data_IF_336994519394
#
_entry.id   IF_336994519394
#
_cell.length_a   1.000
_cell.length_b   1.000
_cell.length_c   1.000
_cell.angle_alpha   90.00
_cell.angle_beta   90.00
_cell.angle_gamma   90.00
#
_symmetry.space_group_name_H-M   'P 1'
#
loop_
_entity.id
_entity.type
_entity.pdbx_description
1 polymer ?
#
# COMPACT_ATOMS: atom_id res chain seq x y z
N UNK A 1 22.21 -15.83 -7.69
CA UNK A 1 21.27 -16.27 -6.98
C UNK A 1 21.70 -15.87 -5.15
N UNK A 2 20.91 -14.55 -4.60
CA UNK A 2 21.19 -14.46 -3.16
C UNK A 2 20.68 -16.26 -2.10
N UNK A 3 21.04 -16.32 -1.29
CA UNK A 3 20.20 -17.27 -0.56
C UNK A 3 20.12 -16.46 1.18
N UNK A 4 19.07 -16.56 1.70
CA UNK A 4 18.66 -16.50 3.04
C UNK A 4 18.11 -17.40 4.18
N UNK A 5 18.72 -17.76 4.62
CA UNK A 5 18.86 -18.91 6.17
C UNK A 5 17.81 -18.20 7.20
N UNK A 6 16.40 -18.09 7.86
CA UNK A 6 15.95 -18.09 8.71
C UNK A 6 16.01 -19.51 9.64
N UNK A 7 16.57 -19.37 11.14
CA UNK A 7 16.47 -20.57 11.67
C UNK A 7 16.34 -20.73 13.08
N UNK A 8 15.68 -21.29 13.67
CA UNK A 8 15.67 -21.62 15.39
C UNK A 8 14.60 -20.70 15.74
N UNK A 9 13.37 -20.54 14.83
CA UNK A 9 12.58 -19.65 15.32
C UNK A 9 11.74 -20.22 16.89
N UNK A 10 11.41 -19.52 18.04
CA UNK A 10 10.49 -20.40 18.86
C UNK A 10 9.32 -21.24 18.15
N UNK A 11 8.43 -20.29 17.40
CA UNK A 11 7.74 -20.49 16.44
C UNK A 11 7.54 -20.27 15.16
N UNK A 12 7.51 -20.69 13.99
CA UNK A 12 7.15 -20.67 12.63
C UNK A 12 5.57 -21.19 12.50
N UNK A 13 4.88 -19.75 12.27
CA UNK A 13 3.39 -20.04 11.81
C UNK A 13 3.57 -20.20 10.38
N UNK A 14 2.79 -20.99 9.36
CA UNK A 14 2.84 -20.88 7.91
C UNK A 14 2.17 -20.52 7.00
N UNK A 15 0.72 -20.65 8.04
CA UNK A 15 -1.10 -20.30 7.52
C UNK A 15 -1.05 -21.06 6.18
N UNK A 16 -0.41 -22.04 6.34
CA UNK A 16 -0.88 -22.91 4.80
C UNK A 16 -1.95 -24.03 5.01
N UNK A 17 -2.42 -24.76 4.18
CA UNK A 17 -3.77 -25.54 4.04
C UNK A 17 -3.40 -26.23 5.89
N UNK A 18 -3.10 -27.07 6.39
CA UNK A 18 -2.84 -27.52 7.13
C UNK A 18 -2.55 -26.71 8.61
N UNK A 19 -2.65 -25.60 8.17
CA UNK A 19 -2.44 -24.30 9.77
C UNK A 19 -0.93 -24.72 10.44
N UNK A 20 -0.13 -25.48 9.98
CA UNK A 20 1.25 -25.78 10.57
C UNK A 20 1.48 -25.14 11.45
N UNK A 21 1.90 -24.88 12.53
CA UNK A 21 2.69 -24.11 13.61
C UNK A 21 4.32 -25.28 14.21
N UNK A 22 5.38 -25.10 13.70
CA UNK A 22 6.54 -25.65 13.66
C UNK A 22 7.87 -25.26 14.70
N UNK A 23 8.05 -26.03 15.98
CA UNK A 23 8.21 -25.45 16.85
C UNK A 23 9.88 -25.13 16.48
N UNK A 24 10.99 -24.91 16.72
CA UNK A 24 12.45 -24.81 16.19
C UNK A 24 12.20 -24.49 14.98
N UNK A 25 11.37 -23.85 14.45
CA UNK A 25 11.21 -23.68 12.71
C UNK A 25 12.32 -22.60 12.06
N UNK A 26 12.38 -22.53 10.49
CA UNK A 26 12.62 -21.65 9.73
C UNK A 26 12.72 -22.06 8.29
N UNK A 27 13.09 -21.16 7.99
CA UNK A 27 12.63 -21.02 6.30
C UNK A 27 13.91 -20.95 5.13
N UNK A 28 14.21 -21.46 4.50
CA UNK A 28 15.30 -21.26 3.47
C UNK A 28 14.55 -19.85 1.83
N UNK A 29 15.05 -19.03 1.58
CA UNK A 29 14.76 -18.12 0.61
C UNK A 29 16.14 -18.40 0.13
N UNK A 30 15.79 -18.20 -1.26
CA UNK A 30 16.58 -18.16 -2.61
C UNK A 30 15.49 -16.96 -3.50
N UNK A 31 16.59 -16.04 -3.28
CA UNK A 31 16.20 -14.92 -4.07
C UNK A 31 15.17 -14.07 -3.39
N UNK A 32 14.03 -13.80 -3.80
CA UNK A 32 12.73 -13.55 -3.27
C UNK A 32 11.86 -15.02 -2.61
N UNK A 33 12.21 -15.31 -3.29
CA UNK A 33 11.00 -17.16 -3.08
C UNK A 33 11.14 -17.68 -1.96
N UNK A 34 9.98 -18.46 -1.05
CA UNK A 34 10.72 -19.14 0.00
C UNK A 34 10.60 -20.35 -0.73
N UNK A 35 11.75 -21.49 -0.44
CA UNK A 35 12.28 -22.47 -1.49
C UNK A 35 12.07 -23.18 -0.17
N UNK A 36 11.85 -23.52 0.85
CA UNK A 36 11.68 -24.66 1.84
C UNK A 36 11.69 -23.89 3.55
N UNK A 37 10.60 -24.66 3.85
CA UNK A 37 10.11 -24.44 5.24
C UNK A 37 10.11 -25.73 6.16
N UNK A 38 10.27 -25.21 7.42
CA UNK A 38 10.56 -26.55 8.65
C UNK A 38 11.59 -26.56 9.45
N UNK A 39 11.53 -27.63 10.27
CA UNK A 39 12.05 -27.87 11.26
C UNK A 39 13.20 -27.52 11.27
N UNK A 40 14.00 -26.60 12.23
CA UNK A 40 15.84 -26.22 11.70
C UNK A 40 16.87 -26.92 11.00
N UNK A 41 16.53 -28.30 11.73
CA UNK A 41 17.18 -29.50 11.26
C UNK A 41 17.08 -29.99 9.88
N UNK A 42 16.40 -30.04 9.26
CA UNK A 42 15.62 -30.48 8.04
C UNK A 42 15.95 -29.28 7.22
N UNK A 43 16.39 -27.86 7.58
CA UNK A 43 16.90 -27.31 6.04
C UNK A 43 18.55 -26.90 5.80
N UNK A 44 18.83 -26.36 5.24
CA UNK A 44 20.04 -26.15 4.42
C UNK A 44 20.86 -25.59 5.65
N UNK A 45 22.35 -25.72 6.04
CA UNK A 45 23.01 -25.81 6.98
C UNK A 45 23.55 -24.46 6.85
N UNK A 46 23.56 -23.57 5.65
CA UNK A 46 24.83 -22.76 5.23
C UNK A 46 23.61 -22.00 4.10
N UNK A 47 23.93 -20.37 3.73
CA UNK A 47 23.32 -19.59 3.46
C UNK A 47 24.40 -18.37 2.79
N UNK A 48 24.39 -17.33 2.03
CA UNK A 48 24.86 -16.24 2.22
C UNK A 48 24.47 -15.36 3.14
N UNK A 49 22.88 -15.16 3.90
CA UNK A 49 22.70 -14.61 4.85
C UNK A 49 21.90 -15.49 6.07
N UNK A 50 22.65 -15.35 7.20
CA UNK A 50 21.39 -16.45 8.34
C UNK A 50 21.43 -15.41 9.13
N UNK A 51 20.16 -15.92 9.66
CA UNK A 51 19.37 -14.91 10.78
C UNK A 51 18.97 -16.10 11.86
N UNK A 52 19.29 -15.74 12.89
CA UNK A 52 19.30 -16.63 14.26
C UNK A 52 17.79 -15.79 14.92
N UNK A 53 16.41 -16.65 14.72
CA UNK A 53 15.42 -16.33 15.41
C UNK A 53 14.86 -16.87 17.04
N UNK A 54 16.22 -16.97 17.44
CA UNK A 54 15.81 -17.67 18.54
C UNK A 54 15.06 -16.38 19.28
N UNK A 55 13.63 -16.86 20.32
CA UNK A 55 13.26 -16.00 21.08
C UNK A 55 11.81 -15.38 20.31
N UNK A 56 12.30 -15.48 18.82
CA UNK A 56 11.04 -14.45 17.87
C UNK A 56 9.85 -15.91 17.64
N UNK A 57 8.73 -15.21 16.83
CA UNK A 57 7.89 -15.98 16.57
C UNK A 57 8.10 -15.43 14.89
N UNK A 58 7.85 -16.31 13.93
CA UNK A 58 8.26 -16.08 12.34
C UNK A 58 6.24 -16.23 12.16
N UNK A 59 6.16 -15.06 10.71
CA UNK A 59 4.62 -15.12 10.75
C UNK A 59 5.01 -15.15 9.05
N UNK A 60 4.13 -15.42 8.36
CA UNK A 60 3.84 -14.29 7.03
C UNK A 60 3.61 -13.11 7.15
N UNK A 61 4.41 -12.27 6.30
CA UNK A 61 4.24 -10.61 6.71
C UNK A 61 2.64 -10.21 6.11
N UNK A 62 2.34 -9.77 7.40
CA UNK A 62 0.89 -8.60 7.23
C UNK A 62 1.14 -7.90 5.88
N UNK A 63 -0.63 -8.03 5.87
CA UNK A 63 -0.86 -7.48 4.45
C UNK A 63 -1.93 -6.33 4.47
N UNK A 64 -1.51 -5.14 4.63
CA UNK A 64 -2.54 -4.00 4.73
C UNK A 64 -3.35 -3.69 3.34
N UNK A 65 -4.79 -4.10 3.57
CA UNK A 65 -5.32 -3.90 1.92
C UNK A 65 -6.07 -2.89 1.54
N UNK A 66 -6.00 -1.86 2.81
CA UNK A 66 -6.50 -0.28 2.04
C UNK A 66 -6.45 0.80 2.83
N UNK A 67 -5.73 1.84 2.23
CA UNK A 67 -5.27 2.67 3.22
C UNK A 67 -5.08 4.41 2.33
N UNK A 68 -5.10 5.24 2.87
CA UNK A 68 -4.95 6.93 2.16
C UNK A 68 -3.69 7.56 2.58
N UNK A 69 -2.23 7.34 2.37
CA UNK A 69 -0.93 7.20 2.95
C UNK A 69 -0.94 9.28 3.10
N UNK A 70 -1.21 9.72 2.23
CA UNK A 70 -1.23 10.95 2.17
C UNK A 70 -1.83 11.82 3.71
N UNK A 71 -3.04 10.58 4.18
CA UNK A 71 -3.79 11.70 5.24
C UNK A 71 -2.64 11.42 6.63
N UNK A 72 -1.71 10.48 6.20
CA UNK A 72 -0.36 10.61 7.50
C UNK A 72 0.14 12.33 7.45
N UNK A 73 0.29 13.09 6.77
CA UNK A 73 0.26 13.94 7.56
C UNK A 73 -0.56 15.03 7.93
N UNK A 74 -1.95 14.62 8.37
CA UNK A 74 -2.90 15.27 8.80
C UNK A 74 -3.71 14.56 10.00
N UNK A 75 -2.51 13.74 10.56
CA UNK A 75 -3.12 13.22 11.77
C UNK A 75 -3.59 14.55 13.08
N UNK A 76 -4.67 13.87 13.88
CA UNK A 76 -4.99 14.59 15.23
C UNK A 76 -5.43 15.88 15.01
N UNK A 77 -5.79 16.53 13.44
CA UNK A 77 -6.32 17.69 13.21
C UNK A 77 -7.72 17.93 14.30
N UNK A 78 -7.37 19.19 15.44
CA UNK A 78 -8.32 19.26 16.48
C UNK A 78 -9.80 19.44 16.16
N UNK A 79 -10.18 20.15 14.54
CA UNK A 79 -11.46 20.25 14.42
C UNK A 79 -11.63 19.05 13.58
N UNK A 80 -11.15 18.27 13.21
CA UNK A 80 -11.30 16.78 12.83
C UNK A 80 -11.59 15.83 13.95
N UNK A 81 -10.94 15.65 14.76
CA UNK A 81 -11.43 14.56 15.77
C UNK A 81 -12.67 13.90 16.45
N UNK A 82 -13.05 14.66 16.43
CA UNK A 82 -14.78 14.95 16.90
C UNK A 82 -15.92 14.79 15.54
N UNK A 83 -15.47 15.07 14.86
CA UNK A 83 -16.39 15.28 13.67
C UNK A 83 -17.08 14.09 13.23
N UNK A 84 -18.04 14.17 12.84
CA UNK A 84 -18.77 12.80 11.68
C UNK A 84 -18.30 13.14 10.15
N UNK A 85 -18.67 12.14 9.79
CA UNK A 85 -17.69 11.74 8.29
C UNK A 85 -17.92 12.57 7.14
N UNK A 86 -19.22 13.28 7.19
CA UNK A 86 -19.33 14.85 6.25
C UNK A 86 -18.71 16.01 6.89
N UNK A 87 -18.66 15.73 8.13
CA UNK A 87 -17.62 16.89 8.73
C UNK A 87 -16.40 17.20 8.72
N UNK A 88 -15.84 15.90 8.86
CA UNK A 88 -14.35 15.01 8.64
C UNK A 88 -13.56 16.06 7.27
N UNK A 89 -14.52 15.02 6.43
CA UNK A 89 -14.40 15.90 4.57
C UNK A 89 -14.11 16.74 4.47
N UNK A 90 -15.08 17.54 4.89
CA UNK A 90 -15.02 19.16 4.39
C UNK A 90 -13.94 20.14 5.25
N UNK A 91 -13.98 19.50 6.84
CA UNK A 91 -12.65 19.95 7.75
C UNK A 91 -11.07 19.79 6.56
N UNK A 92 -11.14 18.70 6.17
CA UNK A 92 -9.61 18.08 5.76
C UNK A 92 -9.63 18.21 4.48
N UNK A 93 -10.38 18.48 3.48
CA UNK A 93 -10.50 19.01 1.56
C UNK A 93 -9.47 20.61 1.73
N UNK A 94 -9.73 21.48 2.19
CA UNK A 94 -8.95 22.40 2.13
C UNK A 94 -7.73 22.32 2.88
N UNK A 95 -7.23 21.54 3.31
CA UNK A 95 -5.81 21.15 3.83
C UNK A 95 -5.19 20.43 2.82
N UNK A 96 -5.96 19.23 2.50
CA UNK A 96 -5.54 18.53 1.68
C UNK A 96 -5.14 19.03 0.48
N UNK A 97 -6.32 20.10 -0.63
CA UNK A 97 -5.90 20.95 -1.30
C UNK A 97 -4.42 21.70 -1.71
N UNK A 98 -4.01 21.62 -1.30
CA UNK A 98 -2.29 21.84 -0.49
C UNK A 98 -1.44 21.16 -0.78
N UNK A 99 -1.62 19.60 -1.21
CA UNK A 99 -1.06 18.94 -0.95
C UNK A 99 0.49 18.62 -2.53
N UNK A 100 0.98 19.06 -2.37
CA UNK A 100 2.37 18.75 -3.39
C UNK A 100 2.83 17.33 -3.70
N UNK A 101 3.31 17.13 -4.68
CA UNK A 101 4.54 15.70 -5.37
C UNK A 101 5.01 15.52 -4.05
N UNK A 102 5.86 16.26 -3.24
CA UNK A 102 7.03 16.36 -1.94
C UNK A 102 5.76 15.64 -0.84
N UNK A 103 4.61 16.46 -0.68
CA UNK A 103 3.81 15.88 0.58
C UNK A 103 3.25 14.23 0.38
N UNK A 104 3.15 14.14 -0.77
CA UNK A 104 2.34 12.72 -1.42
C UNK A 104 3.49 11.87 -0.87
N UNK A 105 4.86 12.05 -1.61
CA UNK A 105 5.95 11.48 -1.47
C UNK A 105 5.94 10.83 0.15
N UNK A 106 6.70 11.96 0.46
CA UNK A 106 6.75 12.05 1.91
C UNK A 106 5.65 11.96 3.00
N UNK A 107 4.77 11.60 2.98
CA UNK A 107 3.48 11.05 3.45
C UNK A 107 3.77 9.46 3.55
N UNK A 108 3.65 8.96 1.79
CA UNK A 108 3.89 7.64 1.59
C UNK A 108 5.35 7.71 2.54
N UNK A 109 6.22 7.58 1.99
CA UNK A 109 7.15 7.19 3.09
C UNK A 109 7.20 7.47 4.82
N UNK A 110 6.86 8.13 5.15
CA UNK A 110 6.65 7.83 6.92
C UNK A 110 5.60 6.79 6.72
N UNK A 111 4.20 6.65 6.30
CA UNK A 111 2.83 6.11 6.76
C UNK A 111 3.97 4.40 6.03
N UNK A 112 4.37 3.89 5.25
CA UNK A 112 4.66 2.57 4.88
C UNK A 112 5.89 2.49 5.77
N UNK A 113 7.00 2.91 6.14
CA UNK A 113 7.40 2.89 7.57
C UNK A 113 7.21 2.28 8.53
N UNK A 114 6.07 2.95 9.01
CA UNK A 114 5.03 2.87 10.50
C UNK A 114 4.82 1.64 10.30
N UNK A 115 3.94 0.87 8.55
CA UNK A 115 3.84 -0.58 8.64
C UNK A 115 4.37 -1.40 8.53
N UNK A 116 5.82 -0.96 7.93
CA UNK A 116 6.78 -1.99 8.15
C UNK A 116 7.66 -2.18 9.29
N UNK A 117 7.36 -1.22 10.26
CA UNK A 117 8.04 -1.35 11.57
C UNK A 117 7.04 -2.28 12.44
N UNK A 118 5.47 -2.52 12.08
CA UNK A 118 4.73 -3.62 12.84
C UNK A 118 4.31 -4.46 12.23
N UNK A 119 5.54 -4.75 11.04
CA UNK A 119 5.53 -6.04 10.53
C UNK A 119 4.35 -6.52 9.17
N UNK A 120 3.93 -5.28 8.91
CA UNK A 120 3.02 -4.78 7.44
C UNK A 120 4.24 -5.27 6.09
N UNK A 121 4.00 -6.30 5.39
CA UNK A 121 4.81 -6.47 4.22
C UNK A 121 4.22 -5.90 2.97
N UNK A 122 3.28 -6.12 2.84
CA UNK A 122 2.11 -5.44 1.59
C UNK A 122 1.55 -4.83 1.97
N UNK A 123 1.61 -3.37 1.08
CA UNK A 123 0.47 -2.33 1.56
C UNK A 123 -0.42 -1.92 -0.09
N UNK A 124 -1.70 -1.66 0.29
CA UNK A 124 -2.42 -1.05 -0.67
C UNK A 124 -2.98 0.26 -0.45
N UNK A 125 -2.80 1.36 -1.09
CA UNK A 125 -3.23 2.76 -1.13
C UNK A 125 -4.17 2.71 -2.45
N UNK A 126 -4.99 3.77 -1.54
CA UNK A 126 -6.21 4.73 -2.23
C UNK A 126 -5.78 5.97 -2.45
N UNK A 127 -5.20 6.54 -3.37
CA UNK A 127 -4.03 7.83 -2.86
C UNK A 127 -5.92 8.84 -4.27
N UNK A 128 -6.50 9.26 -4.08
CA UNK A 128 -7.80 9.32 -4.98
C UNK A 128 -7.82 11.50 -5.06
N UNK A 129 -6.75 12.09 -4.54
CA UNK A 129 -6.85 13.29 -4.75
C UNK A 129 -5.58 13.62 -5.46
N UNK A 130 -5.29 14.65 -5.99
CA UNK A 130 -4.43 14.88 -7.10
C UNK A 130 -4.14 16.33 -7.68
N UNK A 131 -4.10 17.13 -6.55
CA UNK A 131 -4.14 18.76 -6.21
C UNK A 131 -2.61 19.00 -7.33
N UNK A 132 -2.47 20.18 -7.53
CA UNK A 132 -1.22 20.67 -7.56
C UNK A 132 -0.37 20.01 -8.68
N UNK A 133 0.58 19.38 -8.32
CA UNK A 133 1.51 18.71 -8.77
C UNK A 133 1.40 17.24 -8.41
N UNK A 134 0.92 16.68 -7.32
CA UNK A 134 0.60 15.50 -7.20
C UNK A 134 0.61 14.23 -8.66
N UNK A 135 1.12 13.13 -8.38
CA UNK A 135 0.69 12.20 -8.90
C UNK A 135 1.09 10.59 -8.42
N UNK A 136 0.07 9.57 -8.79
CA UNK A 136 0.51 8.48 -8.52
C UNK A 136 1.60 7.80 -7.89
N UNK A 137 3.00 8.48 -9.30
CA UNK A 137 4.10 8.33 -9.52
C UNK A 137 5.11 8.47 -7.95
N UNK A 138 4.43 9.71 -6.81
CA UNK A 138 5.23 10.33 -5.99
C UNK A 138 5.03 9.10 -4.73
N UNK A 139 4.00 8.51 -4.59
CA UNK A 139 3.77 7.32 -3.69
C UNK A 139 4.78 6.41 -4.16
N UNK A 140 4.60 5.46 -5.30
CA UNK A 140 5.48 4.41 -5.97
C UNK A 140 6.94 4.75 -6.11
N UNK A 141 7.42 5.71 -5.85
CA UNK A 141 8.70 6.21 -5.54
C UNK A 141 8.46 5.98 -4.27
N UNK A 142 8.21 6.32 -2.99
CA UNK A 142 8.39 5.97 -1.62
C UNK A 142 8.44 4.57 -1.37
N UNK A 143 7.30 3.90 -2.20
CA UNK A 143 7.31 2.44 -1.76
C UNK A 143 8.55 1.64 -2.73
N UNK A 144 8.96 1.75 -3.66
CA UNK A 144 9.94 1.08 -4.42
C UNK A 144 11.62 2.16 -3.40
N UNK A 145 11.83 2.83 -2.92
CA UNK A 145 12.35 3.11 -2.18
C UNK A 145 13.07 2.64 -1.21
N UNK A 146 11.91 2.63 -0.10
CA UNK A 146 11.87 1.69 0.93
C UNK A 146 11.57 0.29 1.05
N UNK A 147 11.20 -0.35 -0.34
CA UNK A 147 11.25 -1.74 -0.56
C UNK A 147 10.07 -2.53 0.11
N UNK A 148 9.18 -1.85 -0.24
CA UNK A 148 7.95 -2.61 0.13
C UNK A 148 6.98 -3.17 -1.18
N UNK A 149 6.12 -4.28 -0.62
CA UNK A 149 5.58 -5.02 -1.90
C UNK A 149 4.48 -3.60 -1.86
N UNK A 150 3.59 -3.36 -3.04
CA UNK A 150 2.64 -2.28 -3.12
C UNK A 150 1.66 -2.19 -4.18
N UNK A 151 0.30 -2.18 -3.69
CA UNK A 151 -0.80 -1.87 -4.57
C UNK A 151 -1.13 -0.61 -4.95
N UNK A 152 -0.55 0.34 -5.89
CA UNK A 152 -0.77 1.66 -5.90
C UNK A 152 -2.37 2.22 -7.19
N UNK A 153 -3.76 1.75 -5.71
CA UNK A 153 -4.85 2.46 -6.60
C UNK A 153 -5.14 3.63 -7.39
N UNK A 154 -4.82 3.68 -8.28
CA UNK A 154 -5.62 5.04 -8.81
C UNK A 154 -6.88 5.52 -8.75
N UNK A 155 -6.64 6.59 -7.70
CA UNK A 155 -8.14 7.02 -7.10
C UNK A 155 -8.69 8.43 -8.28
N UNK A 156 -9.66 8.08 -7.71
CA UNK A 156 -10.44 9.54 -8.59
C UNK A 156 -12.01 9.92 -8.15
N UNK A 157 -11.81 11.50 -7.88
CA UNK A 157 -13.62 12.16 -7.83
C UNK A 157 -13.55 13.12 -9.30
N UNK A 158 -14.91 12.97 -9.75
CA UNK A 158 -14.92 13.95 -10.71
C UNK A 158 -16.30 14.76 -10.35
N UNK A 159 -17.03 14.16 -9.23
CA UNK A 159 -18.45 14.88 -9.22
C UNK A 159 -18.20 16.10 -8.00
N UNK A 160 -17.27 17.65 -8.40
CA UNK A 160 -17.26 18.62 -8.07
C UNK A 160 -18.82 19.48 -7.35
N UNK A 161 -18.60 20.57 -6.10
CA UNK A 161 -19.42 20.87 -5.71
C UNK A 161 -20.09 21.57 -6.64
N UNK A 162 -19.51 21.96 -7.76
CA UNK A 162 -20.22 22.72 -8.36
C UNK A 162 -21.36 22.02 -9.80
N UNK A 163 -20.93 20.84 -9.58
CA UNK A 163 -21.74 19.89 -10.14
C UNK A 163 -23.04 19.11 -9.20
N UNK A 164 -22.92 19.16 -8.05
CA UNK A 164 -23.69 18.70 -7.06
C UNK A 164 -22.60 17.32 -6.19
N UNK A 165 -21.57 17.32 -6.39
CA UNK A 165 -21.03 16.77 -5.67
C UNK A 165 -20.61 17.27 -4.31
N UNK A 166 -19.92 16.44 -3.52
CA UNK A 166 -19.35 16.77 -1.77
C UNK A 166 -17.69 17.28 -2.07
N UNK A 167 -17.11 16.62 -2.76
CA UNK A 167 -15.11 17.45 -2.43
C UNK A 167 -15.40 18.75 -3.42
N UNK A 168 -14.78 19.68 -3.39
CA UNK A 168 -14.22 20.98 -3.55
C UNK A 168 -14.13 20.54 -5.53
N UNK A 169 -14.36 21.79 -6.04
CA UNK A 169 -13.75 21.46 -7.54
C UNK A 169 -12.41 21.15 -7.47
N UNK A 170 -11.48 21.89 -6.95
CA UNK A 170 -9.96 21.81 -7.01
C UNK A 170 -9.39 20.78 -6.63
N UNK A 171 -9.97 19.32 -5.87
CA UNK A 171 -9.92 18.03 -5.81
C UNK A 171 -10.31 17.05 -6.84
N UNK A 172 -11.58 17.64 -7.72
CA UNK A 172 -11.56 16.47 -8.31
C UNK A 172 -11.19 16.90 -9.90
N UNK A 173 -11.35 15.96 -10.73
CA UNK A 173 -10.42 15.61 -12.30
C UNK A 173 -11.54 15.41 -12.77
N UNK A 174 -11.19 15.85 -14.27
CA UNK A 174 -12.04 15.14 -15.54
C UNK A 174 -11.78 13.98 -15.76
N UNK A 175 -12.74 13.43 -16.65
CA UNK A 175 -12.92 12.09 -16.36
C UNK A 175 -12.15 11.04 -17.45
N UNK A 176 -12.23 11.84 -18.65
CA UNK A 176 -11.06 11.73 -19.60
C UNK A 176 -9.34 11.64 -19.37
N UNK A 177 -9.47 12.50 -18.50
CA UNK A 177 -8.12 12.88 -17.73
C UNK A 177 -7.93 11.48 -16.57
N UNK A 178 -8.59 11.21 -15.91
CA UNK A 178 -8.79 10.02 -15.16
C UNK A 178 -8.69 8.70 -15.90
N UNK A 179 -9.25 8.33 -17.06
CA UNK A 179 -9.00 6.95 -17.74
C UNK A 179 -7.24 6.94 -18.35
N UNK A 180 -7.24 7.94 -18.75
CA UNK A 180 -5.89 8.45 -19.54
C UNK A 180 -4.63 8.11 -18.64
N UNK A 181 -5.16 8.79 -17.41
CA UNK A 181 -3.54 8.92 -16.42
C UNK A 181 -3.82 7.65 -15.74
N UNK A 182 -5.08 6.88 -15.69
CA UNK A 182 -5.00 5.75 -14.98
C UNK A 182 -3.95 4.34 -16.36
N UNK A 183 -4.41 4.74 -17.28
CA UNK A 183 -4.04 4.14 -18.34
C UNK A 183 -2.56 3.79 -18.25
N UNK A 184 -2.20 5.20 -18.41
CA UNK A 184 -0.47 5.94 -18.22
C UNK A 184 -0.08 4.87 -17.26
N UNK A 185 -0.58 4.77 -15.75
CA UNK A 185 -0.09 4.49 -14.76
C UNK A 185 -0.10 2.48 -14.96
N UNK A 186 -1.04 1.91 -15.48
CA UNK A 186 -1.33 0.84 -15.59
C UNK A 186 0.24 0.43 -16.71
N UNK A 187 0.07 0.68 -17.73
CA UNK A 187 1.38 0.19 -18.73
C UNK A 187 2.69 0.54 -18.49
N UNK A 188 2.90 1.85 -17.72
CA UNK A 188 4.49 2.03 -16.80
C UNK A 188 4.62 1.35 -15.67
N UNK A 189 3.79 0.84 -14.77
CA UNK A 189 4.01 0.45 -13.61
C UNK A 189 3.58 -0.96 -13.12
N UNK A 190 2.35 -1.38 -14.02
CA UNK A 190 1.72 -2.78 -13.64
C UNK A 190 2.78 -3.84 -13.50
N UNK A 191 2.73 -5.07 -12.88
CA UNK A 191 3.81 -5.94 -13.14
C UNK A 191 2.94 -7.11 -12.48
N UNK A 192 2.39 -8.09 -14.09
CA UNK A 192 1.80 -8.77 -13.36
C UNK A 192 1.76 -10.39 -13.44
N UNK A 193 3.24 -10.35 -13.42
CA UNK A 193 4.03 -11.05 -13.03
C UNK A 193 3.92 -11.98 -11.54
N UNK A 194 4.52 -13.34 -11.18
CA UNK A 194 4.37 -13.83 -9.77
C UNK A 194 5.29 -13.09 -9.51
N UNK A 195 5.07 -12.94 -7.64
CA UNK A 195 6.30 -11.99 -6.99
C UNK A 195 6.29 -10.68 -6.87
N UNK A 196 5.76 -9.87 -8.23
CA UNK A 196 5.71 -8.42 -8.14
C UNK A 196 5.66 -7.24 -7.51
N UNK A 197 6.45 -6.84 -6.69
CA UNK A 197 6.84 -5.64 -6.06
C UNK A 197 5.58 -4.65 -6.31
N UNK A 198 5.08 -4.27 -7.19
CA UNK A 198 4.74 -3.34 -8.18
C UNK A 198 3.10 -3.57 -8.71
N UNK A 199 1.78 -3.39 -7.87
CA UNK A 199 0.76 -3.72 -9.22
C UNK A 199 0.14 -2.31 -9.03
N UNK A 200 -1.00 -2.11 -10.23
CA UNK A 200 -1.82 -0.91 -10.29
C UNK A 200 -3.59 -1.34 -10.54
N UNK A 201 -3.74 -0.83 -9.68
CA UNK A 201 -5.21 -0.66 -9.18
C UNK A 201 -5.86 0.04 -9.65
N UNK A 202 -6.95 0.26 -10.18
CA UNK A 202 -8.14 1.32 -10.64
C UNK A 202 -9.20 1.29 -9.45
N UNK A 203 -9.51 2.41 -8.93
CA UNK A 203 -10.34 2.78 -7.60
C UNK A 203 -10.53 4.23 -7.69
N UNK A 204 -11.60 3.90 -8.59
CA UNK A 204 -13.13 5.64 -8.46
C UNK A 204 -13.18 5.25 -6.70
N UNK A 205 -13.38 6.45 -6.13
CA UNK A 205 -13.46 6.58 -4.91
C UNK A 205 -14.86 6.28 -4.20
N UNK A 206 -16.21 6.14 -4.40
CA UNK A 206 -16.79 5.63 -4.63
C UNK A 206 -17.77 6.45 -5.78
N UNK A 207 -19.31 5.45 -5.49
CA UNK A 207 -20.27 5.90 -6.58
C UNK A 207 -21.44 6.33 -6.17
N UNK A 208 -20.61 7.79 -5.32
CA UNK A 208 -21.25 8.86 -4.56
C UNK A 208 -20.05 10.15 -5.35
N UNK A 209 -18.84 10.04 -5.67
CA UNK A 209 -17.81 10.84 -6.18
C UNK A 209 -17.43 10.90 -7.34
N UNK A 210 -18.30 9.70 -8.03
CA UNK A 210 -17.95 9.44 -9.81
C UNK A 210 -19.31 9.57 -10.04
N UNK A 211 -19.02 9.57 -11.32
CA UNK A 211 -20.30 9.15 -12.21
C UNK A 211 -20.50 8.03 -12.66
N UNK A 212 -21.87 7.02 -12.90
CA UNK A 212 -22.23 6.12 -13.40
C UNK A 212 -21.22 5.70 -14.34
N UNK A 213 -20.93 6.49 -15.15
CA UNK A 213 -20.41 6.14 -16.60
C UNK A 213 -18.89 5.88 -16.54
N UNK A 214 -18.06 6.59 -15.75
CA UNK A 214 -16.83 6.07 -15.20
C UNK A 214 -16.51 5.26 -14.72
N UNK A 215 -17.78 4.60 -13.33
CA UNK A 215 -17.82 3.16 -12.67
C UNK A 215 -17.65 2.17 -14.07
N UNK A 216 -18.29 2.44 -14.99
CA UNK A 216 -18.16 1.42 -16.20
C UNK A 216 -16.94 0.93 -17.13
N UNK A 217 -16.29 2.56 -17.48
CA UNK A 217 -15.13 2.65 -18.37
C UNK A 217 -14.09 2.12 -17.49
N UNK A 218 -14.09 2.22 -16.26
CA UNK A 218 -12.78 2.58 -15.16
C UNK A 218 -12.54 0.65 -15.22
#
# INVERSE_FOLDING_TARGET
MSTLLVKRADLLVTMDADRRRIPDGGLFVRDNVIEQIGPTAELPAEADRVINARGMIVLPGLVNTHHHLYQTLTRAVPAAQNATLFQWLKTLYPIWAGLTSEAIYVSALVGLAELMLSGCTTAADHLYIYPNDCRIDDEIRAAQEIGIRFHASRGAMSLGESEGGLPPDGVVEDEDFILKDTQRAIETYHDPEPYAMLRIVVAPCSPFSVTPDLMREA
#
